data_IF_828178841041
#
_entry.id   IF_828178841041
#
_cell.length_a   1.000
_cell.length_b   1.000
_cell.length_c   1.000
_cell.angle_alpha   90.00
_cell.angle_beta   90.00
_cell.angle_gamma   90.00
#
_symmetry.space_group_name_H-M   'P 1'
#
loop_
_entity.id
_entity.type
_entity.pdbx_description
1 polymer ?
#
# COMPACT_ATOMS: atom_id res chain seq x y z
N UNK A 1 -15.63 5.62 -20.36
CA UNK A 1 -15.17 6.87 -19.10
C UNK A 1 -15.28 5.66 -18.05
N UNK A 2 -13.93 5.26 -17.09
CA UNK A 2 -14.00 4.04 -16.65
C UNK A 2 -14.75 4.81 -15.45
N UNK A 3 -15.60 4.54 -14.55
CA UNK A 3 -16.19 4.87 -13.43
C UNK A 3 -15.28 4.08 -12.17
N UNK A 4 -13.89 4.98 -12.02
CA UNK A 4 -13.32 4.87 -10.55
C UNK A 4 -13.91 5.09 -9.75
N UNK A 5 -13.88 4.49 -8.46
CA UNK A 5 -14.75 4.23 -7.94
C UNK A 5 -14.15 5.07 -6.50
N UNK A 6 -15.35 6.06 -6.72
CA UNK A 6 -15.51 7.85 -5.38
C UNK A 6 -14.54 7.39 -3.78
N UNK A 7 -13.87 7.65 -3.43
CA UNK A 7 -13.66 8.41 -2.39
C UNK A 7 -14.46 8.64 -0.93
N UNK A 8 -15.63 8.41 -0.86
CA UNK A 8 -16.65 8.74 0.08
C UNK A 8 -16.74 8.04 0.88
N UNK A 9 -16.51 8.01 2.29
CA UNK A 9 -16.94 7.59 3.72
C UNK A 9 -16.12 6.25 3.88
N UNK A 10 -14.87 6.45 3.19
CA UNK A 10 -13.94 4.87 3.16
C UNK A 10 -13.40 4.41 4.31
N UNK A 11 -13.88 3.47 4.84
CA UNK A 11 -12.61 2.16 5.64
C UNK A 11 -11.07 2.73 5.15
N UNK A 12 -10.61 3.16 6.19
CA UNK A 12 -8.65 2.88 5.79
C UNK A 12 -8.37 1.43 5.72
N UNK A 13 -7.70 0.98 4.72
CA UNK A 13 -7.51 -0.20 4.87
C UNK A 13 -5.79 -0.64 4.81
N UNK A 14 -5.25 -1.22 6.44
CA UNK A 14 -3.82 -1.47 6.31
C UNK A 14 -3.73 -2.87 5.93
N UNK A 15 -2.48 -3.54 5.52
CA UNK A 15 -1.86 -4.55 5.44
C UNK A 15 -0.84 -4.82 5.92
N UNK A 16 -0.51 -5.97 6.70
CA UNK A 16 0.87 -6.20 7.30
C UNK A 16 1.03 -7.41 6.58
N UNK A 17 2.47 -6.93 6.00
CA UNK A 17 2.80 -8.60 5.60
C UNK A 17 4.20 -8.53 6.57
N UNK A 18 4.90 -9.94 6.19
CA UNK A 18 6.04 -10.63 6.38
C UNK A 18 7.24 -9.78 5.93
N UNK A 19 8.27 -9.17 6.72
CA UNK A 19 9.72 -9.38 5.81
C UNK A 19 10.38 -10.24 5.24
N UNK A 20 9.98 -11.49 5.54
CA UNK A 20 10.52 -12.61 5.08
C UNK A 20 9.17 -13.49 3.98
N UNK A 21 8.97 -12.78 3.27
CA UNK A 21 7.25 -12.67 2.14
C UNK A 21 7.92 -13.48 0.94
N UNK A 22 9.70 -13.15 0.81
CA UNK A 22 10.23 -13.70 0.10
C UNK A 22 11.29 -14.82 0.28
N UNK A 23 11.07 -15.01 1.10
CA UNK A 23 11.68 -16.05 2.24
C UNK A 23 12.61 -17.78 0.85
N UNK A 24 11.32 -17.93 0.47
CA UNK A 24 11.45 -19.18 -0.55
C UNK A 24 12.44 -19.26 -2.02
N UNK A 25 12.64 -17.89 -1.91
CA UNK A 25 13.08 -17.55 -3.52
C UNK A 25 14.56 -17.01 -3.34
N UNK A 26 15.56 -17.60 -3.67
CA UNK A 26 16.89 -16.81 -3.42
C UNK A 26 16.91 -15.84 -4.58
N UNK A 27 16.09 -16.20 -5.80
CA UNK A 27 16.16 -14.91 -7.04
C UNK A 27 15.32 -14.18 -6.98
N UNK A 28 16.27 -13.02 -7.20
CA UNK A 28 15.85 -11.71 -7.61
C UNK A 28 14.91 -11.24 -8.34
N UNK A 29 14.95 -11.72 -9.60
CA UNK A 29 13.26 -11.41 -9.88
C UNK A 29 12.42 -12.02 -9.77
N UNK A 30 12.53 -13.28 -9.13
CA UNK A 30 11.33 -13.89 -8.76
C UNK A 30 10.67 -13.63 -7.16
N UNK A 31 11.40 -12.74 -6.59
CA UNK A 31 11.16 -11.54 -5.02
C UNK A 31 10.68 -10.60 -5.67
N UNK A 32 10.95 -9.78 -6.56
CA UNK A 32 10.39 -8.68 -7.13
C UNK A 32 8.92 -8.77 -8.19
N UNK A 33 9.02 -10.23 -8.85
CA UNK A 33 7.60 -10.23 -9.23
C UNK A 33 6.46 -10.76 -7.93
N UNK A 34 7.26 -11.53 -6.53
CA UNK A 34 6.01 -11.51 -5.75
C UNK A 34 5.70 -10.18 -5.27
N UNK A 35 6.77 -9.02 -4.68
CA UNK A 35 6.24 -8.25 -4.03
C UNK A 35 5.75 -7.58 -5.15
N UNK A 36 5.91 -7.41 -6.45
CA UNK A 36 4.73 -6.61 -7.10
C UNK A 36 3.32 -7.37 -7.13
N UNK A 37 3.22 -9.05 -7.08
CA UNK A 37 2.01 -9.09 -6.87
C UNK A 37 0.84 -8.88 -5.68
N UNK A 38 2.01 -8.38 -4.60
CA UNK A 38 1.38 -7.76 -3.29
C UNK A 38 0.63 -6.25 -3.75
N UNK A 39 1.92 -5.49 -4.41
CA UNK A 39 1.61 -4.26 -4.88
C UNK A 39 0.21 -4.20 -5.79
N UNK A 40 -0.38 -5.12 -6.48
CA UNK A 40 -0.97 -4.89 -7.67
C UNK A 40 -2.40 -5.55 -6.52
N UNK A 41 -2.28 -6.19 -5.63
CA UNK A 41 -3.49 -6.92 -4.80
C UNK A 41 -3.92 -5.71 -4.06
N UNK A 42 -2.83 -4.80 -3.85
CA UNK A 42 -3.23 -3.47 -2.84
C UNK A 42 -3.39 -2.30 -3.65
N UNK A 43 -3.46 -2.22 -4.41
CA UNK A 43 -4.10 -1.48 -5.53
C UNK A 43 -5.48 -1.65 -6.26
N UNK A 44 -5.52 -2.86 -6.19
CA UNK A 44 -6.70 -3.50 -6.61
C UNK A 44 -7.98 -3.06 -5.74
N UNK A 45 -7.46 -3.59 -4.62
CA UNK A 45 -8.68 -3.55 -3.26
C UNK A 45 -8.31 -2.01 -2.09
N UNK A 46 -7.82 -1.26 -3.48
CA UNK A 46 -7.77 -0.18 -2.79
C UNK A 46 -7.10 0.16 -0.93
N UNK A 47 -6.07 -0.36 -1.33
CA UNK A 47 -5.58 -0.60 0.57
C UNK A 47 -4.61 0.67 0.71
N UNK A 48 -4.56 1.70 1.59
CA UNK A 48 -3.73 2.52 1.92
C UNK A 48 -2.67 2.76 2.51
N UNK A 49 -2.47 1.75 3.35
CA UNK A 49 -1.04 1.50 3.76
C UNK A 49 -1.14 0.23 3.79
N UNK A 50 0.95 -0.30 3.28
CA UNK A 50 1.25 -1.85 3.75
C UNK A 50 2.39 -1.36 4.95
N UNK A 51 2.56 -2.35 5.80
CA UNK A 51 2.98 -2.23 7.26
C UNK A 51 4.05 -4.02 6.81
N UNK A 52 5.41 -3.61 6.48
CA UNK A 52 5.98 -4.57 6.71
C UNK A 52 6.88 -4.71 8.06
N UNK A 53 6.41 -6.04 8.76
CA UNK A 53 7.15 -6.23 9.76
C UNK A 53 8.47 -6.86 9.43
N UNK A 54 8.84 -7.03 10.55
CA UNK A 54 10.51 -7.60 10.70
C UNK A 54 10.19 -9.61 11.21
N UNK A 55 10.48 -10.21 10.38
CA UNK A 55 10.74 -11.33 11.04
C UNK A 55 12.11 -12.46 11.21
N UNK A 56 12.27 -13.20 12.14
CA UNK A 56 13.67 -14.06 12.86
C UNK A 56 13.96 -14.24 11.39
N UNK A 57 13.55 -15.11 10.49
CA UNK A 57 14.33 -16.12 8.81
C UNK A 57 14.20 -15.51 8.54
N UNK A 58 14.15 -13.58 7.87
CA UNK A 58 14.54 -13.21 7.54
C UNK A 58 14.03 -11.83 6.95
N UNK A 59 14.82 -10.53 6.59
CA UNK A 59 14.54 -9.30 6.66
C UNK A 59 14.72 -8.72 5.62
N UNK A 60 14.47 -9.25 4.64
CA UNK A 60 14.02 -8.41 3.45
C UNK A 60 12.96 -7.17 3.53
N UNK A 61 12.86 -6.73 4.62
CA UNK A 61 11.79 -5.65 4.73
C UNK A 61 12.19 -3.98 3.87
N UNK A 62 13.76 -3.67 3.53
CA UNK A 62 13.84 -2.70 2.70
C UNK A 62 13.85 -2.93 1.41
N UNK A 63 14.43 -3.94 0.50
CA UNK A 63 14.11 -4.67 -0.32
C UNK A 63 12.57 -4.27 -0.71
N UNK A 64 11.41 -5.07 0.40
CA UNK A 64 10.14 -5.17 -0.07
C UNK A 64 9.44 -3.77 0.18
N UNK A 65 9.73 -2.68 0.91
CA UNK A 65 9.41 -1.76 1.31
C UNK A 65 10.12 -0.70 -0.26
N UNK A 66 11.00 -0.91 -1.22
CA UNK A 66 11.81 0.26 -1.97
C UNK A 66 10.71 -0.47 -3.20
N UNK A 67 10.84 -1.74 -3.27
CA UNK A 67 9.55 -1.98 -4.28
C UNK A 67 8.38 -1.72 -4.49
N UNK A 68 7.62 -1.81 -3.12
CA UNK A 68 6.44 -1.44 -3.18
C UNK A 68 6.44 -0.24 -3.32
N UNK A 69 7.56 1.00 -2.73
CA UNK A 69 6.95 2.42 -3.28
C UNK A 69 7.50 2.54 -4.41
N UNK A 70 8.58 2.16 -5.29
CA UNK A 70 8.83 2.24 -6.93
C UNK A 70 7.25 2.05 -7.26
N UNK A 71 6.84 0.91 -7.37
CA UNK A 71 5.67 0.13 -8.00
C UNK A 71 4.47 1.07 -8.10
N UNK A 72 4.04 1.89 -6.29
CA UNK A 72 3.34 2.93 -6.14
C UNK A 72 3.59 3.88 -7.07
N UNK A 73 5.02 4.42 -6.85
CA UNK A 73 5.17 5.91 -7.38
C UNK A 73 5.31 6.11 -8.69
N UNK A 74 4.22 6.85 -9.14
CA UNK A 74 4.09 7.52 -10.99
C UNK A 74 5.26 7.41 -11.77
N UNK A 75 5.27 7.01 -12.69
CA UNK A 75 6.31 6.98 -13.75
C UNK A 75 6.98 8.37 -13.71
N UNK A 76 6.89 9.35 -13.99
CA UNK A 76 7.20 10.10 -13.95
C UNK A 76 8.38 11.25 -13.10
N UNK A 77 7.46 10.65 -11.79
CA UNK A 77 8.41 10.74 -10.67
C UNK A 77 9.86 9.86 -10.18
N UNK A 78 9.52 8.37 -11.05
CA UNK A 78 10.53 7.75 -10.90
C UNK A 78 12.31 8.12 -10.79
N UNK A 79 12.32 8.87 -11.45
CA UNK A 79 13.69 9.16 -11.76
C UNK A 79 14.13 9.96 -11.16
N UNK A 80 13.68 10.67 -10.38
CA UNK A 80 13.87 11.83 -9.14
C UNK A 80 13.91 11.47 -8.04
N UNK A 81 13.06 9.73 -7.57
CA UNK A 81 12.80 9.55 -6.33
C UNK A 81 13.67 8.61 -6.06
N UNK A 82 13.66 7.52 -7.34
CA UNK A 82 14.89 6.34 -6.93
C UNK A 82 16.04 6.74 -7.60
N UNK A 83 17.38 6.67 -6.68
CA UNK A 83 18.28 6.35 -7.88
C UNK A 83 18.41 4.98 -8.38
N UNK A 84 19.54 4.69 -9.42
CA UNK A 84 19.71 3.46 -10.14
C UNK A 84 20.69 2.85 -8.87
N UNK A 85 19.76 1.49 -8.17
CA UNK A 85 20.25 0.44 -7.25
C UNK A 85 19.64 -1.28 -7.54
N UNK A 86 20.45 -2.08 -7.08
CA UNK A 86 20.12 -3.58 -7.23
C UNK A 86 19.23 -3.52 -7.02
N UNK A 87 18.36 -3.40 -6.14
CA UNK A 87 16.93 -3.99 -5.53
C UNK A 87 15.83 -3.96 -6.90
N UNK A 88 16.09 -3.06 -7.72
CA UNK A 88 15.56 -2.50 -8.73
C UNK A 88 15.30 -2.75 -10.33
N UNK A 89 16.86 -3.76 -10.31
CA UNK A 89 17.21 -4.35 -11.63
C UNK A 89 16.05 -5.36 -12.14
N UNK A 90 15.55 -5.72 -11.51
CA UNK A 90 14.38 -6.70 -11.80
C UNK A 90 12.77 -5.71 -12.43
N UNK A 91 12.61 -4.34 -11.70
CA UNK A 91 11.57 -4.07 -11.77
C UNK A 91 10.86 -4.29 -12.66
N UNK A 92 11.41 -4.36 -13.98
CA UNK A 92 9.89 -4.39 -15.06
C UNK A 92 9.48 -5.71 -15.17
N UNK A 93 9.46 -6.62 -14.23
CA UNK A 93 8.89 -7.55 -14.41
C UNK A 93 7.24 -7.33 -13.38
N UNK A 94 7.62 -6.58 -12.82
CA UNK A 94 6.01 -5.87 -12.07
C UNK A 94 5.12 -5.52 -13.45
N UNK A 95 3.76 -5.96 -12.63
CA UNK A 95 2.65 -5.65 -13.90
C UNK A 95 2.25 -4.10 -13.70
N UNK A 96 1.59 -3.17 -14.11
CA UNK A 96 1.43 -1.76 -14.03
C UNK A 96 0.37 -1.66 -13.53
N UNK A 97 0.64 -0.50 -12.07
CA UNK A 97 -0.50 -0.62 -11.17
C UNK A 97 -2.19 0.01 -11.73
N UNK A 98 -1.63 0.97 -12.76
CA UNK A 98 -2.50 1.84 -13.57
C UNK A 98 -3.53 2.66 -12.47
N UNK A 99 -3.20 2.86 -11.44
CA UNK A 99 -4.10 3.67 -10.39
C UNK A 99 -4.31 4.80 -10.68
N UNK A 100 -5.44 5.76 -10.56
CA UNK A 100 -5.73 7.35 -10.78
C UNK A 100 -4.21 8.16 -10.30
N UNK A 101 -3.42 7.96 -9.60
CA UNK A 101 -2.18 9.01 -9.32
C UNK A 101 -1.26 8.54 -10.67
N UNK A 102 -1.19 7.41 -11.22
CA UNK A 102 -0.02 7.04 -12.37
C UNK A 102 -0.78 7.71 -13.36
N UNK A 103 -2.00 8.40 -13.60
CA UNK A 103 -2.71 8.51 -15.05
C UNK A 103 -1.92 10.11 -15.17
N UNK A 104 -1.87 10.21 -16.67
CA UNK A 104 -1.55 11.61 -16.95
C UNK A 104 -2.36 12.15 -18.46
N UNK A 105 -3.63 12.34 -18.15
CA UNK A 105 -4.17 12.98 -19.14
C UNK A 105 -4.28 14.37 -18.62
N UNK A 106 -4.84 15.06 -19.97
CA UNK A 106 -5.34 16.89 -20.09
C UNK A 106 -6.58 17.28 -18.99
N UNK A 107 -7.30 16.44 -18.83
CA UNK A 107 -8.16 16.41 -17.98
C UNK A 107 -8.72 16.03 -16.29
N UNK A 108 -7.54 15.46 -15.72
CA UNK A 108 -7.05 15.33 -14.05
C UNK A 108 -7.03 15.99 -13.46
N UNK A 109 -7.99 16.65 -12.51
CA UNK A 109 -7.42 17.78 -11.76
C UNK A 109 -6.53 17.66 -10.89
N UNK A 110 -6.08 16.57 -9.93
CA UNK A 110 -5.39 15.88 -9.03
C UNK A 110 -3.71 15.37 -9.36
N UNK A 111 -3.26 15.80 -9.34
CA UNK A 111 -1.61 15.11 -9.76
C UNK A 111 -0.65 14.72 -8.62
N UNK A 112 0.31 13.87 -8.58
CA UNK A 112 1.16 13.96 -8.00
C UNK A 112 2.56 14.04 -8.50
N UNK A 113 3.59 15.47 -7.84
CA UNK A 113 4.40 15.99 -8.10
C UNK A 113 5.66 16.18 -7.01
N UNK A 114 7.02 16.59 -7.32
CA UNK A 114 8.03 16.49 -6.88
C UNK A 114 8.51 18.21 -7.12
N UNK A 115 8.64 18.66 -5.69
CA UNK A 115 9.18 19.95 -5.73
C UNK A 115 10.86 20.41 -6.49
N UNK A 116 10.67 21.14 -7.13
CA UNK A 116 12.04 21.04 -8.34
C UNK A 116 12.61 22.43 -7.77
N UNK A 117 11.64 23.15 -7.34
CA UNK A 117 12.37 24.57 -7.35
C UNK A 117 11.89 25.01 -6.20
N UNK A 118 12.53 26.05 -4.32
CA UNK A 118 11.51 27.28 -4.15
C UNK A 118 11.97 28.20 -4.36
N UNK A 119 11.21 29.14 -4.27
CA UNK A 119 11.60 30.61 -4.78
C UNK A 119 11.40 31.32 -3.19
N UNK A 120 12.15 32.49 -3.23
CA UNK A 120 12.16 33.39 -2.14
C UNK A 120 10.84 34.41 -2.15
N UNK A 121 10.19 34.60 -3.26
CA UNK A 121 8.59 35.03 -3.42
C UNK A 121 7.91 34.43 -2.67
N UNK A 122 8.16 33.10 -2.23
CA UNK A 122 6.86 32.39 -1.16
C UNK A 122 6.77 31.57 -2.62
N UNK A 123 6.48 31.56 -3.35
CA UNK A 123 6.05 30.42 -4.81
C UNK A 123 7.43 29.33 -4.45
N UNK A 124 6.68 28.22 -5.33
CA UNK A 124 7.39 26.78 -5.38
C UNK A 124 7.05 26.58 -6.91
N UNK A 125 7.94 25.32 -7.60
CA UNK A 125 7.78 25.14 -9.00
C UNK A 125 7.75 23.20 -8.43
N UNK A 126 6.56 22.95 -9.25
CA UNK A 126 6.69 21.24 -9.17
C UNK A 126 6.81 20.56 -10.16
N UNK A 127 7.32 19.79 -10.58
CA UNK A 127 7.17 18.87 -11.52
C UNK A 127 5.74 17.64 -11.54
N UNK A 128 4.73 17.69 -12.29
CA UNK A 128 3.55 17.43 -12.32
C UNK A 128 3.67 16.47 -13.63
N UNK A 129 4.45 15.82 -13.69
CA UNK A 129 4.54 15.20 -15.46
C UNK A 129 4.11 15.74 -17.03
N UNK A 130 4.33 16.88 -16.54
CA UNK A 130 3.83 17.93 -17.78
C UNK A 130 5.10 18.72 -18.34
N UNK A 131 4.87 19.46 -19.51
CA UNK A 131 6.39 19.48 -19.99
C UNK A 131 7.13 20.51 -19.64
N UNK A 132 6.29 21.28 -18.65
CA UNK A 132 7.09 22.52 -18.02
C UNK A 132 6.37 22.68 -16.45
N UNK A 133 7.30 22.15 -15.50
CA UNK A 133 6.84 22.72 -13.94
C UNK A 133 5.63 23.61 -13.87
N UNK A 134 5.10 23.14 -12.74
CA UNK A 134 3.68 23.84 -12.55
C UNK A 134 4.18 24.79 -11.57
N UNK A 135 3.96 26.23 -11.15
CA UNK A 135 3.67 27.11 -10.14
C UNK A 135 2.71 26.82 -9.27
N UNK A 136 3.42 26.64 -8.10
CA UNK A 136 2.56 26.43 -6.26
C UNK A 136 2.64 27.80 -5.72
N UNK A 137 1.43 28.41 -5.92
CA UNK A 137 1.32 29.24 -4.88
C UNK A 137 1.30 29.03 -3.34
N UNK A 138 1.67 30.50 -2.91
CA UNK A 138 1.71 29.44 -1.25
C UNK A 138 2.59 28.35 -0.58
N UNK A 139 3.57 28.62 -1.31
CA UNK A 139 4.59 27.32 -0.57
C UNK A 139 4.97 27.63 0.68
N UNK A 140 4.10 27.94 1.75
CA UNK A 140 4.87 27.81 2.95
C UNK A 140 5.47 26.31 3.37
N UNK A 141 6.52 25.84 3.85
CA UNK A 141 6.60 25.29 4.57
C UNK A 141 6.97 23.93 3.55
N UNK A 142 6.86 24.58 1.83
CA UNK A 142 7.75 23.12 1.39
C UNK A 142 8.94 22.95 1.11
N UNK A 143 9.72 21.96 0.36
CA UNK A 143 10.91 21.72 0.41
C UNK A 143 11.19 21.35 -0.85
N UNK A 144 12.56 21.37 -1.38
CA UNK A 144 13.01 21.26 -2.85
C UNK A 144 13.13 19.65 -2.64
N UNK A 145 12.55 18.57 -3.45
CA UNK A 145 12.59 17.35 -3.51
C UNK A 145 11.32 16.56 -2.63
N UNK A 146 10.63 17.41 -1.87
CA UNK A 146 9.56 16.73 -1.50
C UNK A 146 8.08 16.49 -2.45
N UNK A 147 7.65 15.23 -2.41
CA UNK A 147 6.63 14.48 -2.73
C UNK A 147 5.67 15.54 -2.54
N UNK A 148 4.75 15.85 -3.19
CA UNK A 148 3.33 16.44 -3.21
C UNK A 148 2.08 15.97 -3.85
N UNK A 149 0.79 16.19 -3.13
CA UNK A 149 -0.36 16.32 -4.39
C UNK A 149 -1.10 17.57 -4.40
N UNK A 150 -1.19 17.79 -5.31
CA UNK A 150 -1.64 18.90 -5.97
C UNK A 150 -3.09 18.75 -6.68
N UNK A 151 -3.79 20.00 -6.58
CA UNK A 151 -4.85 20.39 -7.54
C UNK A 151 -4.30 21.19 -8.58
N UNK A 152 -5.09 21.04 -9.80
CA UNK A 152 -4.67 22.01 -10.78
C UNK A 152 -5.81 22.90 -11.07
N UNK A 153 -5.45 24.35 -10.48
CA UNK A 153 -6.16 25.27 -10.38
C UNK A 153 -5.90 26.22 -12.07
N UNK A 154 -5.33 26.49 -12.75
CA UNK A 154 -5.11 26.69 -13.91
C UNK A 154 -4.21 25.90 -14.91
N UNK A 155 -4.64 25.87 -16.36
CA UNK A 155 -3.57 25.49 -16.97
C UNK A 155 -3.33 26.20 -18.33
N UNK A 156 -3.59 27.20 -17.95
CA UNK A 156 -2.73 28.69 -18.83
C UNK A 156 -3.07 29.91 -17.81
N UNK A 157 -1.54 30.39 -17.26
CA UNK A 157 -0.58 29.69 -16.94
C UNK A 157 -0.64 28.53 -15.99
N UNK A 158 -0.48 27.43 -16.05
CA UNK A 158 -0.34 25.87 -14.75
C UNK A 158 0.36 26.56 -13.59
N UNK A 159 -1.19 26.42 -12.86
CA UNK A 159 -0.95 26.57 -11.41
C UNK A 159 -1.72 25.60 -10.74
N UNK A 160 -0.92 25.36 -9.94
CA UNK A 160 -1.53 24.31 -8.98
C UNK A 160 -1.71 24.74 -7.14
N UNK A 161 -2.41 24.52 -6.48
CA UNK A 161 -2.36 24.33 -4.59
C UNK A 161 -2.21 22.92 -4.53
N UNK A 162 -1.64 22.87 -3.04
CA UNK A 162 -1.42 21.41 -2.20
C UNK A 162 -2.88 20.72 -1.79
N UNK A 163 -2.84 20.35 -1.96
CA UNK A 163 -4.19 19.33 -1.29
C UNK A 163 -3.50 18.12 -0.43
N UNK A 164 -4.33 17.73 0.85
CA UNK A 164 -4.03 16.35 1.09
C UNK A 164 -4.54 15.81 0.44
N UNK A 165 -3.70 14.26 0.38
CA UNK A 165 -3.96 12.93 0.05
C UNK A 165 -5.43 12.27 0.22
N UNK A 166 -5.72 12.76 1.61
CA UNK A 166 -7.47 12.43 2.23
C UNK A 166 -8.55 13.65 1.32
N UNK A 167 -7.86 14.77 0.87
CA UNK A 167 -8.93 15.09 0.21
C UNK A 167 -9.09 15.20 -1.36
N UNK A 168 -8.33 14.22 -2.16
CA UNK A 168 -8.58 13.66 -3.02
C UNK A 168 -9.90 12.43 -3.49
N UNK A 169 -10.60 12.78 -4.44
CA UNK A 169 -12.41 11.57 -4.20
C UNK A 169 -11.50 10.13 -4.85
N UNK A 170 -10.71 9.84 -4.74
CA UNK A 170 -10.17 9.00 -6.16
C UNK A 170 -9.20 8.43 -5.02
N UNK A 171 -8.77 6.77 -5.25
CA UNK A 171 -7.91 6.07 -4.49
C UNK A 171 -6.55 6.35 -4.81
N UNK A 172 -5.83 6.73 -4.37
CA UNK A 172 -4.26 8.04 -4.86
C UNK A 172 -2.98 6.63 -4.37
N UNK A 173 -3.28 5.49 -3.95
CA UNK A 173 -2.20 5.11 -3.83
C UNK A 173 -2.25 4.75 -2.53
N UNK A 174 -0.74 3.57 -1.96
CA UNK A 174 -0.64 3.07 -0.73
C UNK A 174 0.70 4.03 0.50
N UNK A 175 1.02 4.15 1.49
CA UNK A 175 2.19 4.11 1.64
C UNK A 175 2.67 3.07 2.68
N UNK A 176 3.40 3.27 2.25
CA UNK A 176 5.00 2.14 3.21
C UNK A 176 5.79 2.37 4.47
N UNK A 177 5.13 1.07 5.73
CA UNK A 177 6.21 1.27 6.80
C UNK A 177 6.87 -0.01 6.92
N UNK A 178 7.73 0.58 7.61
CA UNK A 178 8.38 -0.93 8.30
C UNK A 178 8.34 -0.98 9.86
N UNK A 179 8.08 -2.21 10.72
CA UNK A 179 8.14 -1.75 11.79
C UNK A 179 8.94 -3.39 12.66
N UNK A 180 9.67 -3.24 13.76
CA UNK A 180 10.26 -4.18 14.08
C UNK A 180 9.83 -5.57 14.33
N UNK A 181 8.25 -5.56 14.91
CA UNK A 181 7.30 -6.96 15.56
C UNK A 181 6.19 -6.73 14.49
N UNK A 182 5.39 -8.09 14.97
CA UNK A 182 4.27 -8.32 14.78
C UNK A 182 3.11 -7.56 15.68
N UNK A 183 3.74 -7.88 16.66
CA UNK A 183 3.07 -7.04 17.75
C UNK A 183 3.08 -5.89 17.22
N UNK A 184 4.39 -4.84 17.14
CA UNK A 184 4.04 -3.35 16.44
C UNK A 184 3.48 -3.29 15.43
N UNK A 185 3.02 -4.01 14.64
CA UNK A 185 2.57 -4.17 13.26
C UNK A 185 0.60 -3.99 13.40
N UNK A 186 0.33 -4.72 15.07
CA UNK A 186 -1.29 -5.08 15.73
C UNK A 186 -1.41 -3.57 16.32
N UNK A 187 -0.72 -3.57 16.68
CA UNK A 187 -0.79 -2.31 17.54
C UNK A 187 -1.13 -0.56 16.92
N UNK A 188 -2.62 -0.78 16.43
CA UNK A 188 -2.97 0.06 15.75
C UNK A 188 -4.39 0.16 16.37
N UNK A 189 -5.42 1.86 16.29
CA UNK A 189 -6.55 1.79 15.37
C UNK A 189 -7.48 1.33 15.03
N UNK A 190 -8.47 0.53 15.09
CA UNK A 190 -9.65 -0.08 14.23
C UNK A 190 -10.01 -1.12 14.42
N UNK A 191 -10.53 -2.33 13.47
CA UNK A 191 -10.64 -3.58 13.28
C UNK A 191 -9.58 -4.49 12.93
N UNK A 192 -8.84 -5.45 13.80
CA UNK A 192 -7.51 -6.01 13.54
C UNK A 192 -8.30 -7.59 13.24
N UNK A 193 -8.13 -8.07 12.35
CA UNK A 193 -8.65 -8.90 11.35
C UNK A 193 -6.84 -9.87 11.04
N UNK A 194 -6.66 -11.19 11.62
CA UNK A 194 -5.79 -11.84 11.78
C UNK A 194 -6.21 -13.29 10.70
N UNK A 195 -5.33 -13.56 9.86
CA UNK A 195 -5.46 -14.72 8.77
C UNK A 195 -4.61 -15.88 9.67
N UNK A 196 -4.92 -16.73 8.84
CA UNK A 196 -4.90 -18.45 9.71
C UNK A 196 -5.86 -19.34 9.24
N UNK A 197 -5.45 -20.26 8.60
CA UNK A 197 -5.84 -21.68 8.66
C UNK A 197 -6.42 -22.01 9.29
N UNK A 198 -6.59 -22.12 10.34
CA UNK A 198 -7.37 -22.30 11.79
C UNK A 198 -8.35 -21.47 12.28
N UNK A 199 -8.48 -20.32 11.35
CA UNK A 199 -9.05 -18.97 11.90
C UNK A 199 -10.81 -19.87 11.43
N UNK A 200 -11.79 -18.82 11.52
CA UNK A 200 -12.63 -19.00 11.16
C UNK A 200 -13.31 -18.84 9.64
N UNK A 201 -13.86 -19.81 8.77
CA UNK A 201 -13.91 -19.47 7.44
C UNK A 201 -14.75 -17.90 7.65
N UNK A 202 -14.48 -17.23 6.20
CA UNK A 202 -14.58 -16.46 6.01
C UNK A 202 -15.99 -16.11 4.89
N UNK A 203 -16.94 -17.04 5.26
CA UNK A 203 -18.40 -17.30 4.79
C UNK A 203 -19.16 -15.59 4.86
N UNK A 204 -20.45 -15.80 4.53
CA UNK A 204 -21.34 -14.67 4.46
C UNK A 204 -21.62 -14.43 5.61
N UNK A 205 -21.75 -15.11 6.95
CA UNK A 205 -21.85 -14.80 8.36
C UNK A 205 -20.56 -14.21 8.64
N UNK A 206 -19.51 -14.31 8.77
CA UNK A 206 -18.31 -14.26 8.93
C UNK A 206 -18.21 -12.74 8.49
N UNK A 207 -18.54 -12.84 6.92
CA UNK A 207 -18.50 -11.09 6.27
C UNK A 207 -19.06 -10.28 6.72
N UNK A 208 -20.59 -10.50 7.58
CA UNK A 208 -21.78 -9.80 8.02
C UNK A 208 -21.11 -9.42 9.45
N UNK A 209 -20.60 -10.35 10.09
CA UNK A 209 -20.14 -9.66 11.37
C UNK A 209 -18.95 -8.37 11.11
N UNK A 210 -17.93 -9.02 10.60
CA UNK A 210 -17.13 -7.76 10.13
C UNK A 210 -17.49 -6.48 9.71
N UNK A 211 -18.64 -6.73 8.86
CA UNK A 211 -19.55 -5.88 8.44
C UNK A 211 -19.79 -4.43 9.30
N UNK A 212 -20.68 -5.34 10.08
CA UNK A 212 -21.05 -4.68 11.05
C UNK A 212 -20.12 -3.85 12.40
N UNK A 213 -19.05 -4.39 12.67
CA UNK A 213 -17.56 -4.22 13.15
C UNK A 213 -16.74 -2.92 12.66
N UNK A 214 -16.93 -3.03 11.46
CA UNK A 214 -16.29 -2.28 10.54
C UNK A 214 -15.91 -0.80 11.30
N UNK A 215 -14.74 -0.37 11.34
CA UNK A 215 -14.34 1.12 11.93
C UNK A 215 -13.95 1.69 10.75
N UNK A 216 -13.90 2.77 11.11
CA UNK A 216 -13.29 3.80 10.35
C UNK A 216 -11.65 3.08 9.72
N UNK A 217 -10.69 2.01 10.21
CA UNK A 217 -10.22 1.29 10.01
C UNK A 217 -9.78 0.05 10.43
N UNK A 218 -9.36 -0.62 9.36
CA UNK A 218 -9.04 -1.81 9.61
C UNK A 218 -7.63 -2.30 9.14
N UNK A 219 -6.90 -3.10 10.01
CA UNK A 219 -6.15 -3.68 9.72
C UNK A 219 -6.01 -5.54 9.30
N UNK A 220 -5.67 -6.20 8.26
CA UNK A 220 -5.30 -7.33 7.75
C UNK A 220 -4.07 -7.79 7.31
N UNK A 221 -3.76 -8.77 8.76
CA UNK A 221 -2.47 -9.25 9.10
C UNK A 221 -2.32 -10.52 8.45
N UNK A 222 -1.01 -10.91 7.27
CA UNK A 222 -0.45 -12.30 7.13
C UNK A 222 0.40 -12.45 7.46
N UNK A 223 0.87 -13.95 7.61
CA UNK A 223 1.84 -14.84 8.12
C UNK A 223 3.05 -15.09 6.73
N UNK A 224 3.58 -15.64 7.05
CA UNK A 224 4.76 -15.66 6.45
C UNK A 224 4.81 -16.90 5.37
N UNK A 225 5.45 -17.16 4.49
CA UNK A 225 4.94 -19.09 3.88
C UNK A 225 5.52 -20.10 5.09
N UNK A 226 6.80 -19.47 5.87
CA UNK A 226 7.17 -20.83 7.14
C UNK A 226 5.96 -20.57 8.36
N UNK A 227 5.98 -19.48 8.43
CA UNK A 227 5.17 -19.51 9.84
C UNK A 227 4.17 -18.33 9.79
N UNK A 228 2.81 -18.85 10.43
CA UNK A 228 1.57 -18.24 10.99
C UNK A 228 1.76 -17.29 11.80
N UNK A 229 0.57 -16.31 11.60
CA UNK A 229 1.05 -15.09 12.99
C UNK A 229 0.87 -15.37 14.27
N UNK A 230 -0.05 -16.29 14.81
CA UNK A 230 0.23 -17.00 16.05
C UNK A 230 1.27 -17.77 16.43
N UNK A 231 2.08 -18.29 15.76
CA UNK A 231 3.49 -18.96 15.85
C UNK A 231 4.58 -17.31 16.28
N UNK A 232 4.53 -16.46 15.03
CA UNK A 232 5.30 -15.34 15.07
C UNK A 232 4.37 -14.61 16.51
N UNK A 233 3.54 -13.93 17.09
CA UNK A 233 3.46 -13.58 18.01
C UNK A 233 3.62 -14.12 19.56
N UNK A 234 3.48 -15.81 19.60
CA UNK A 234 3.83 -16.45 20.45
C UNK A 234 5.28 -16.33 20.67
N UNK A 235 6.41 -16.39 19.60
CA UNK A 235 7.74 -16.06 19.75
C UNK A 235 7.94 -14.42 20.34
N UNK A 236 7.28 -13.75 20.19
CA UNK A 236 7.59 -11.92 20.84
C UNK A 236 6.45 -12.25 21.86
N UNK A 237 6.63 -13.30 22.83
CA UNK A 237 5.72 -13.36 24.01
C UNK A 237 4.35 -12.81 24.03
N UNK A 238 3.82 -12.89 22.91
CA UNK A 238 2.08 -12.33 22.68
C UNK A 238 1.14 -13.16 22.44
N UNK A 239 -0.03 -13.71 22.65
CA UNK A 239 -1.19 -14.57 22.13
C UNK A 239 -1.77 -14.06 21.24
N UNK A 240 -2.23 -14.24 19.76
CA UNK A 240 -3.12 -13.87 18.75
C UNK A 240 -4.22 -13.21 19.09
N UNK A 241 -4.89 -14.03 19.71
CA UNK A 241 -6.36 -13.33 20.44
C UNK A 241 -6.40 -12.08 20.98
N UNK A 242 -4.94 -11.60 21.98
CA UNK A 242 -5.19 -10.52 22.47
C UNK A 242 -4.93 -9.44 21.45
N UNK A 243 -4.65 -9.40 20.21
CA UNK A 243 -4.03 -8.67 19.10
C UNK A 243 -5.12 -8.50 18.34
N UNK A 244 -5.78 -9.40 17.80
CA UNK A 244 -6.79 -9.23 17.10
C UNK A 244 -8.19 -9.27 17.53
N UNK A 245 -8.82 -8.78 16.92
CA UNK A 245 -10.59 -8.86 16.87
C UNK A 245 -11.46 -10.02 16.41
N UNK A 246 -10.53 -10.79 14.94
CA UNK A 246 -10.79 -11.66 14.86
C UNK A 246 -9.81 -12.52 13.92
N UNK A 247 -9.92 -13.86 13.82
CA UNK A 247 -8.65 -14.80 12.95
C UNK A 247 -9.84 -15.34 12.20
N UNK A 248 -9.38 -15.17 11.08
CA UNK A 248 -10.29 -15.99 9.38
C UNK A 248 -9.41 -16.90 8.96
N UNK A 249 -10.10 -17.66 8.36
CA UNK A 249 -10.06 -18.33 6.78
C UNK A 249 -10.35 -17.95 5.61
N UNK A 250 -9.47 -17.56 5.04
CA UNK A 250 -9.93 -16.85 3.65
C UNK A 250 -10.27 -18.52 2.84
N UNK A 251 -9.86 -19.65 2.78
CA UNK A 251 -9.22 -20.46 2.04
C UNK A 251 -9.85 -22.03 2.49
N UNK A 252 -11.16 -21.82 2.83
CA UNK A 252 -11.25 -23.56 4.10
C UNK A 252 -10.89 -24.14 2.63
N UNK A 253 -11.05 -25.15 3.03
CA UNK A 253 -10.70 -26.62 2.10
C UNK A 253 -9.77 -26.28 1.36
N UNK A 254 -8.26 -25.76 1.58
CA UNK A 254 -7.54 -25.59 0.20
C UNK A 254 -6.91 -26.83 -0.35
N UNK A 255 -6.88 -26.75 -1.57
CA UNK A 255 -6.41 -28.12 -2.13
C UNK A 255 -4.85 -28.08 -2.31
N UNK A 256 -3.99 -27.35 -1.44
CA UNK A 256 -2.25 -27.30 -1.09
C UNK A 256 -2.15 -27.40 -0.27
N UNK A 257 -0.90 -28.40 0.60
CA UNK A 257 -0.71 -27.51 1.86
C UNK A 257 -0.34 -26.44 2.48
N UNK A 258 0.07 -25.84 1.42
CA UNK A 258 0.38 -24.11 1.93
C UNK A 258 -0.42 -22.59 0.73
N UNK A 259 -0.35 -21.91 0.97
CA UNK A 259 -1.16 -20.73 0.56
C UNK A 259 0.09 -19.92 0.59
N UNK A 260 0.36 -19.67 -0.57
CA UNK A 260 1.73 -18.44 -0.68
C UNK A 260 1.23 -16.74 -0.48
N UNK A 261 1.75 -16.47 0.94
CA UNK A 261 1.52 -15.05 1.22
C UNK A 261 0.75 -14.07 -0.17
N UNK A 262 1.16 -13.82 -1.16
CA UNK A 262 0.99 -13.04 -2.71
C UNK A 262 -0.77 -13.81 -2.52
N UNK A 263 -0.47 -14.99 -3.04
CA UNK A 263 -2.01 -15.37 -3.15
C UNK A 263 -3.30 -15.30 -1.81
N UNK A 264 -2.65 -15.37 -0.46
CA UNK A 264 -3.36 -15.44 0.63
C UNK A 264 -4.45 -13.95 0.01
N UNK A 265 -3.39 -12.47 0.04
CA UNK A 265 -3.75 -11.45 -0.37
C UNK A 265 -4.80 -11.22 -1.06
N UNK A 266 -4.42 -11.88 -2.13
CA UNK A 266 -5.68 -11.71 -2.96
C UNK A 266 -7.18 -12.38 -2.99
N UNK A 267 -6.61 -13.48 -2.12
CA UNK A 267 -8.46 -13.95 -1.78
C UNK A 267 -9.22 -13.12 -0.90
N UNK A 268 -7.99 -12.97 0.60
CA UNK A 268 -8.97 -12.24 2.00
C UNK A 268 -9.53 -10.91 1.24
N UNK A 269 -8.47 -10.48 0.55
CA UNK A 269 -9.04 -8.94 0.09
C UNK A 269 -10.09 -8.71 -1.03
N UNK A 270 -10.19 -9.91 -2.05
CA UNK A 270 -10.73 -10.25 -2.66
C UNK A 270 -12.78 -10.17 -2.13
N UNK A 271 -12.48 -11.45 -1.00
CA UNK A 271 -13.82 -11.56 -0.07
C UNK A 271 -14.26 -10.37 0.78
N UNK A 272 -13.47 -9.63 1.46
CA UNK A 272 -13.38 -8.45 2.69
C UNK A 272 -14.03 -7.38 1.33
N UNK A 273 -13.42 -7.19 0.17
CA UNK A 273 -14.16 -5.99 -0.81
C UNK A 273 -15.92 -6.26 -1.57
N UNK A 274 -16.27 -7.20 -0.48
CA UNK A 274 -17.36 -7.48 -0.24
C UNK A 274 -18.33 -6.70 0.21
N UNK A 275 -17.34 -6.09 1.16
CA UNK A 275 -18.31 -5.29 2.35
C UNK A 275 -18.02 -4.18 2.91
N UNK A 276 -17.44 -3.68 2.01
CA UNK A 276 -16.34 -2.17 1.98
C UNK A 276 -16.79 -1.31 0.79
#
# INVERSE_FOLDING_TARGET
MYSMSVNEGRTLLSLLIPSSLTEESPDLRIKTYKVGQVARAASIFRVDEIVIYKTPIRDDSKFISTVLRYAETPQYLRKEIFPMQDDLRHIGVIPPLRTPAHTVTENEEYREGIVTKVGSDGNAWVDVGSDSPAMLRDAKNVRKGQRVTVRIYSRRPLTVHLVKRSDVPLYWGYDVRIVNTLHDALETEGLRIATSRLGEPLACEKLSEIKSNTRDKVCVAFGSPSMGLEQLLHDEGHKLEDHSDCVVNSIPHQGTATVRSEEAVYITLGLLNLIW
#
